data_IF_242061309833
#
_entry.id   IF_242061309833
#
_cell.length_a   1.000
_cell.length_b   1.000
_cell.length_c   1.000
_cell.angle_alpha   90.00
_cell.angle_beta   90.00
_cell.angle_gamma   90.00
#
_symmetry.space_group_name_H-M   'P 1'
#
loop_
_entity.id
_entity.type
_entity.pdbx_description
1 polymer ?
#
# COMPACT_ATOMS: atom_id res chain seq x y z
N UNK A 1 -12.96 1.59 14.55
CA UNK A 1 -12.49 2.70 14.89
C UNK A 1 -11.69 2.94 13.19
N UNK A 2 -11.65 4.40 12.95
CA UNK A 2 -11.03 4.04 11.41
C UNK A 2 -9.40 4.23 11.90
N UNK A 3 -8.40 3.73 11.06
CA UNK A 3 -7.04 3.44 11.13
C UNK A 3 -6.68 3.60 10.21
N UNK A 4 -5.68 4.52 10.25
CA UNK A 4 -4.45 4.88 8.53
C UNK A 4 -2.82 4.01 9.24
N UNK A 5 -2.45 3.01 8.18
CA UNK A 5 -1.23 2.98 8.51
C UNK A 5 -0.30 4.21 7.61
N UNK A 6 0.57 4.84 8.52
CA UNK A 6 1.33 5.51 7.90
C UNK A 6 2.55 4.62 7.12
N UNK A 7 2.95 3.83 7.15
CA UNK A 7 3.76 3.19 6.72
C UNK A 7 3.83 1.23 5.72
N UNK A 8 3.45 1.32 4.55
CA UNK A 8 3.70 0.09 4.13
C UNK A 8 4.25 -0.08 2.62
N UNK A 9 5.39 -0.89 2.40
CA UNK A 9 5.71 -1.05 1.17
C UNK A 9 4.76 -1.91 0.40
N UNK A 10 4.04 -0.89 -0.47
CA UNK A 10 3.20 -1.87 -0.81
C UNK A 10 3.72 -2.41 -2.72
N UNK A 11 4.63 -1.47 -3.22
CA UNK A 11 5.68 -1.91 -3.83
C UNK A 11 6.30 -3.37 -4.01
N UNK A 12 6.56 -4.03 -3.00
CA UNK A 12 7.16 -5.36 -2.59
C UNK A 12 6.91 -6.11 -3.46
N UNK A 13 7.85 -6.85 -4.14
CA UNK A 13 7.39 -8.14 -4.90
C UNK A 13 6.26 -9.23 -4.64
N UNK A 14 6.86 -9.49 -3.33
CA UNK A 14 5.97 -10.28 -2.39
C UNK A 14 4.43 -9.82 -2.83
N UNK A 15 3.80 -8.99 -3.07
CA UNK A 15 2.53 -8.04 -3.13
C UNK A 15 2.02 -7.79 -4.32
N UNK A 16 3.05 -7.86 -5.06
CA UNK A 16 2.90 -8.05 -6.81
C UNK A 16 1.82 -8.15 -7.54
N UNK A 17 1.50 -9.57 -7.12
CA UNK A 17 -0.14 -9.91 -7.79
C UNK A 17 -1.18 -9.72 -6.88
N UNK A 18 -0.87 -9.49 -5.47
CA UNK A 18 -2.08 -9.61 -4.71
C UNK A 18 -2.64 -7.78 -4.15
N UNK A 19 -1.66 -6.83 -4.32
CA UNK A 19 -2.02 -5.47 -4.00
C UNK A 19 -3.52 -5.16 -4.17
N UNK A 20 -4.23 -4.90 -5.11
CA UNK A 20 -5.65 -5.17 -4.60
C UNK A 20 -6.58 -5.93 -3.76
N UNK A 21 -6.12 -6.94 -3.21
CA UNK A 21 -6.90 -7.97 -2.51
C UNK A 21 -6.71 -7.61 -0.90
N UNK A 22 -4.93 -7.16 -0.98
CA UNK A 22 -4.55 -6.77 0.76
C UNK A 22 -5.22 -5.33 0.89
N UNK A 23 -5.61 -4.30 -0.49
CA UNK A 23 -5.99 -3.21 -0.16
C UNK A 23 -7.71 -3.80 0.13
N UNK A 24 -8.22 -4.60 -0.13
CA UNK A 24 -9.98 -4.79 0.31
C UNK A 24 -10.07 -5.61 1.64
N UNK A 25 -9.08 -6.42 2.06
CA UNK A 25 -9.03 -6.84 3.39
C UNK A 25 -8.27 -5.93 4.34
N UNK A 26 -7.91 -4.42 3.82
CA UNK A 26 -7.34 -3.37 4.82
C UNK A 26 -8.65 -2.57 4.77
N UNK A 27 -9.69 -2.25 4.03
CA UNK A 27 -11.04 -1.76 3.99
C UNK A 27 -11.52 -2.30 5.00
N UNK A 28 -11.94 -4.10 5.22
CA UNK A 28 -12.40 -4.86 5.51
C UNK A 28 -12.10 -4.74 7.14
N UNK A 29 -10.91 -4.03 7.49
CA UNK A 29 -10.33 -3.93 8.54
C UNK A 29 -10.40 -2.64 9.46
N UNK A 30 -11.32 -1.72 8.95
CA UNK A 30 -11.49 -0.37 9.06
C UNK A 30 -9.67 0.65 8.98
N UNK A 31 -9.47 0.33 7.91
CA UNK A 31 -8.36 0.69 7.56
C UNK A 31 -8.86 2.04 6.66
N UNK A 32 -8.49 3.43 6.77
CA UNK A 32 -9.33 4.24 5.84
C UNK A 32 -8.06 5.00 4.98
N UNK A 33 -7.06 4.48 5.13
CA UNK A 33 -5.43 4.85 3.60
C UNK A 33 -4.60 4.43 4.40
N UNK A 34 -3.37 4.24 3.49
CA UNK A 34 -1.87 3.53 3.27
C UNK A 34 -1.50 4.22 2.98
N UNK A 35 0.13 4.93 3.41
CA UNK A 35 0.78 5.88 2.68
C UNK A 35 1.84 4.75 2.62
N UNK A 36 1.94 4.38 0.88
CA UNK A 36 2.62 3.63 0.51
C UNK A 36 4.38 4.08 0.14
N UNK A 37 5.17 3.55 0.80
CA UNK A 37 6.44 3.92 0.97
C UNK A 37 7.51 3.87 -0.15
N UNK A 38 7.85 4.60 -1.02
CA UNK A 38 9.62 4.04 -1.84
C UNK A 38 10.41 5.14 -1.15
N UNK A 39 11.93 3.80 -1.03
CA UNK A 39 13.45 4.44 -0.23
C UNK A 39 14.04 4.92 -1.91
N UNK A 40 13.48 4.34 -3.02
CA UNK A 40 14.32 4.80 -3.92
C UNK A 40 13.55 5.94 -5.15
N UNK A 41 14.33 6.56 -6.01
CA UNK A 41 12.91 7.32 -7.07
C UNK A 41 12.25 6.26 -7.63
N UNK A 42 13.07 5.03 -7.91
CA UNK A 42 11.95 3.60 -8.86
C UNK A 42 11.00 3.61 -7.68
N UNK A 43 10.87 2.98 -6.57
CA UNK A 43 10.10 2.62 -5.72
C UNK A 43 9.33 3.37 -5.29
N UNK A 44 9.54 5.02 -5.72
CA UNK A 44 8.33 6.20 -4.75
C UNK A 44 7.50 5.98 -6.67
N UNK A 45 8.26 6.10 -7.86
CA UNK A 45 7.49 6.28 -8.77
C UNK A 45 5.81 5.27 -9.24
N UNK A 46 6.53 3.75 -8.84
CA UNK A 46 6.05 2.83 -8.28
C UNK A 46 4.78 2.82 -7.50
N UNK A 47 4.85 3.37 -6.46
CA UNK A 47 4.00 4.45 -5.56
C UNK A 47 3.07 5.38 -5.84
N UNK A 48 3.26 5.83 -6.60
CA UNK A 48 2.77 6.93 -7.63
C UNK A 48 1.71 6.39 -8.38
N UNK A 49 2.19 5.26 -9.03
CA UNK A 49 1.95 4.55 -10.04
C UNK A 49 0.60 3.67 -9.84
N UNK A 50 0.59 3.31 -8.40
CA UNK A 50 -0.50 2.64 -7.63
C UNK A 50 -1.62 3.34 -6.95
N UNK A 51 -1.63 4.49 -6.85
CA UNK A 51 -2.38 5.35 -6.27
C UNK A 51 -3.40 6.40 -7.22
#
# INVERSE_FOLDING_TARGET
>A
MPLFDTHAHLDDEQLATRVEEVIQQAEAADLVGITAIGTTVSSSQQCVDLA
#
